data_IF_376170156889
#
_entry.id   IF_376170156889
#
_cell.length_a   1.000
_cell.length_b   1.000
_cell.length_c   1.000
_cell.angle_alpha   90.00
_cell.angle_beta   90.00
_cell.angle_gamma   90.00
#
_symmetry.space_group_name_H-M   'P 1'
#
loop_
_entity.id
_entity.type
_entity.pdbx_description
1 polymer ?
#
# COMPACT_ATOMS: atom_id res chain seq x y z
N UNK A 1 65.17 -60.81 38.37
CA UNK A 1 64.16 -59.81 38.54
C UNK A 1 64.55 -58.47 38.78
N UNK A 2 64.63 -57.24 37.66
CA UNK A 2 64.95 -55.93 37.29
C UNK A 2 63.51 -55.27 37.87
N UNK A 3 63.83 -54.40 38.65
CA UNK A 3 62.35 -52.89 39.02
C UNK A 3 62.78 -52.38 38.11
N UNK A 4 61.59 -52.20 36.86
CA UNK A 4 61.40 -51.09 36.38
C UNK A 4 60.43 -49.50 36.61
N UNK A 5 61.36 -48.95 36.82
CA UNK A 5 60.67 -47.80 37.55
C UNK A 5 59.98 -46.94 37.01
N UNK A 6 58.44 -46.69 36.76
CA UNK A 6 58.14 -45.55 36.48
C UNK A 6 57.41 -44.24 36.12
N UNK A 7 58.67 -44.19 35.20
CA UNK A 7 58.32 -42.62 34.95
C UNK A 7 57.31 -41.85 34.53
N UNK A 8 56.59 -41.21 35.43
CA UNK A 8 55.58 -40.34 35.22
C UNK A 8 55.58 -38.97 34.70
N UNK A 9 55.53 -39.00 33.37
CA UNK A 9 55.35 -37.68 32.81
C UNK A 9 54.40 -36.51 32.86
N UNK A 10 54.77 -35.92 33.56
CA UNK A 10 53.71 -34.72 34.06
C UNK A 10 53.26 -34.07 33.04
N UNK A 11 52.17 -34.46 32.33
CA UNK A 11 50.93 -33.43 31.37
C UNK A 11 50.63 -32.04 31.34
N UNK A 12 51.64 -31.03 30.85
CA UNK A 12 51.15 -29.77 31.06
C UNK A 12 49.78 -29.37 30.46
N UNK A 13 49.02 -28.72 31.40
CA UNK A 13 48.00 -28.59 31.43
C UNK A 13 47.35 -27.02 30.82
N UNK A 14 46.82 -27.19 29.49
CA UNK A 14 46.82 -26.63 28.04
C UNK A 14 46.36 -24.91 29.06
N UNK A 15 46.62 -23.89 28.64
CA UNK A 15 46.94 -22.35 29.37
C UNK A 15 45.54 -21.97 29.20
N UNK A 16 45.11 -21.57 30.51
CA UNK A 16 43.36 -20.48 30.93
C UNK A 16 43.20 -19.72 29.35
N UNK A 17 42.39 -20.40 28.65
CA UNK A 17 41.54 -19.29 27.59
C UNK A 17 41.54 -18.15 28.38
N UNK A 18 41.51 -16.79 28.26
CA UNK A 18 41.27 -15.68 28.16
C UNK A 18 39.63 -15.28 28.66
N UNK A 19 38.71 -15.26 29.40
CA UNK A 19 37.25 -14.85 29.08
C UNK A 19 37.08 -13.44 29.06
N UNK A 20 37.98 -12.78 28.54
CA UNK A 20 37.82 -11.48 28.35
C UNK A 20 37.67 -11.36 26.42
N UNK A 21 38.72 -12.26 26.09
CA UNK A 21 38.60 -12.40 24.34
C UNK A 21 37.24 -13.05 23.98
N UNK A 22 36.59 -14.23 24.83
CA UNK A 22 35.04 -14.60 24.66
C UNK A 22 34.01 -13.59 24.96
N UNK A 23 33.97 -12.83 25.79
CA UNK A 23 33.30 -12.02 26.22
C UNK A 23 33.29 -11.12 25.01
N UNK A 24 34.47 -10.39 24.73
CA UNK A 24 34.30 -9.54 23.44
C UNK A 24 33.27 -10.26 22.27
N UNK A 25 34.28 -10.86 21.57
CA UNK A 25 33.38 -12.22 20.47
C UNK A 25 31.75 -11.95 20.69
N UNK A 26 31.20 -12.39 21.91
CA UNK A 26 30.44 -12.29 22.23
C UNK A 26 29.00 -10.99 21.93
N UNK A 27 30.19 -9.72 22.88
CA UNK A 27 29.27 -8.82 22.82
C UNK A 27 29.54 -8.26 20.85
N UNK A 28 30.44 -8.55 20.32
CA UNK A 28 30.37 -8.51 18.85
C UNK A 28 29.96 -8.57 17.97
N UNK A 29 29.82 -10.30 18.19
CA UNK A 29 28.32 -10.82 17.44
C UNK A 29 26.75 -10.20 17.55
N UNK A 30 25.91 -9.60 19.23
CA UNK A 30 25.22 -9.30 19.28
C UNK A 30 25.36 -7.96 18.47
N UNK A 31 25.85 -7.06 18.74
CA UNK A 31 25.72 -5.73 17.71
C UNK A 31 25.72 -6.12 16.35
N UNK A 32 26.71 -7.05 15.76
CA UNK A 32 25.92 -7.41 14.73
C UNK A 32 24.85 -7.81 13.92
N UNK A 33 24.58 -9.01 14.77
CA UNK A 33 22.98 -9.34 14.62
C UNK A 33 22.16 -8.09 15.06
N UNK A 34 21.95 -7.17 15.80
CA UNK A 34 21.24 -6.10 15.92
C UNK A 34 21.35 -5.01 15.07
N UNK A 35 22.65 -4.73 14.19
CA UNK A 35 22.75 -4.17 12.23
C UNK A 35 22.12 -4.41 11.57
N UNK A 36 22.55 -5.82 11.70
CA UNK A 36 21.61 -6.70 10.26
C UNK A 36 19.95 -7.20 11.07
N UNK A 37 19.53 -7.15 12.06
CA UNK A 37 18.11 -6.96 12.33
C UNK A 37 17.37 -5.23 11.72
N UNK A 38 18.23 -4.27 12.45
CA UNK A 38 17.87 -3.09 12.21
C UNK A 38 17.65 -2.70 10.55
N UNK A 39 18.42 -3.31 9.85
CA UNK A 39 19.10 -2.81 8.23
C UNK A 39 17.86 -3.87 7.44
N UNK A 40 17.86 -5.03 8.28
CA UNK A 40 16.39 -5.58 7.34
C UNK A 40 15.14 -5.09 7.44
N UNK A 41 14.93 -4.52 8.96
CA UNK A 41 13.38 -3.98 9.49
C UNK A 41 13.25 -2.49 8.68
N UNK A 42 14.61 -1.66 8.13
CA UNK A 42 14.05 -0.88 7.45
C UNK A 42 14.46 -0.64 6.00
N UNK A 43 15.14 -1.83 5.37
CA UNK A 43 14.71 -2.09 4.04
C UNK A 43 14.09 -2.94 3.36
N UNK A 44 13.75 -4.28 4.38
CA UNK A 44 12.88 -5.21 3.79
C UNK A 44 11.34 -4.27 4.09
N UNK A 45 11.15 -4.44 5.06
CA UNK A 45 9.58 -3.74 5.34
C UNK A 45 8.65 -3.14 4.73
N UNK A 46 9.56 -2.03 4.17
CA UNK A 46 8.81 -0.78 3.61
C UNK A 46 7.88 -1.57 2.05
N UNK A 47 8.46 -1.93 1.25
CA UNK A 47 8.43 -2.24 0.37
C UNK A 47 7.15 -3.78 0.64
N UNK A 48 6.99 -4.63 1.49
CA UNK A 48 6.43 -5.65 1.43
C UNK A 48 5.14 -4.64 2.35
N UNK A 49 5.15 -3.76 2.93
CA UNK A 49 4.10 -3.04 3.67
C UNK A 49 3.23 -2.46 2.64
N UNK A 50 4.46 -1.42 1.32
CA UNK A 50 3.47 -1.23 0.49
C UNK A 50 2.53 -2.21 -0.80
N UNK A 51 3.23 -3.24 -0.39
CA UNK A 51 2.37 -4.58 -1.28
C UNK A 51 1.27 -4.91 -0.99
N UNK A 52 1.25 -4.88 0.13
CA UNK A 52 0.30 -5.59 1.13
C UNK A 52 -0.84 -4.45 1.76
N UNK A 53 -0.48 -3.09 1.81
CA UNK A 53 -0.97 -2.32 2.68
C UNK A 53 -1.12 -1.09 2.31
N UNK A 54 -0.14 -0.40 0.87
CA UNK A 54 -0.43 0.63 0.51
C UNK A 54 -1.44 1.00 -0.10
N UNK A 55 -2.40 1.84 0.34
CA UNK A 55 -3.54 2.89 -0.78
C UNK A 55 -2.36 3.57 -1.22
N UNK A 56 -2.55 3.66 -2.22
CA UNK A 56 -1.76 5.07 -3.35
C UNK A 56 -2.74 6.18 -3.01
N UNK A 57 -2.25 7.25 -2.96
CA UNK A 57 -2.83 8.76 -2.73
C UNK A 57 -2.36 9.24 -3.95
N UNK A 58 -3.24 9.92 -4.79
CA UNK A 58 -3.22 10.07 -5.97
C UNK A 58 -4.00 11.23 -6.33
N UNK A 59 -3.12 12.35 -6.36
CA UNK A 59 -3.95 14.12 -6.45
C UNK A 59 -4.51 14.00 -8.20
N UNK A 60 -5.83 15.07 -7.67
CA UNK A 60 -6.33 15.47 -9.24
C UNK A 60 -5.51 15.88 -10.20
N UNK A 61 -5.73 14.83 -11.57
CA UNK A 61 -4.75 15.30 -13.07
C UNK A 61 -3.35 14.16 -13.01
N UNK A 62 -3.40 13.80 -11.58
CA UNK A 62 -1.83 12.65 -11.58
C UNK A 62 -2.69 11.23 -12.19
N UNK A 63 -1.83 10.42 -12.68
CA UNK A 63 -2.44 9.29 -13.51
C UNK A 63 -1.72 8.21 -12.07
N UNK A 64 -2.23 6.99 -11.85
CA UNK A 64 -2.27 5.81 -10.84
C UNK A 64 -1.24 5.21 -11.92
N UNK A 65 -0.40 3.98 -12.05
CA UNK A 65 0.40 3.30 -12.61
C UNK A 65 0.72 2.17 -11.89
N UNK A 66 -0.29 1.09 -12.40
CA UNK A 66 0.27 -0.53 -11.29
C UNK A 66 0.03 -1.82 -12.23
N UNK A 67 0.79 -2.92 -12.39
CA UNK A 67 0.64 -4.02 -12.92
C UNK A 67 -0.19 -3.93 -14.68
N UNK A 68 0.17 -2.73 -15.07
CA UNK A 68 -0.60 -2.59 -16.45
C UNK A 68 -1.69 -1.92 -16.52
N UNK A 69 -2.15 -1.53 -15.58
CA UNK A 69 -3.59 -0.36 -15.16
C UNK A 69 -3.03 0.68 -14.98
N UNK A 70 -3.72 1.79 -15.80
CA UNK A 70 -3.30 2.79 -15.44
C UNK A 70 -4.90 3.96 -15.28
N UNK A 71 -5.10 4.57 -14.05
CA UNK A 71 -5.94 5.45 -13.30
C UNK A 71 -6.03 6.89 -13.43
N UNK A 72 -6.50 7.75 -14.00
CA UNK A 72 -6.40 9.07 -14.33
C UNK A 72 -7.77 9.50 -13.44
N UNK A 73 -8.09 10.40 -13.01
CA UNK A 73 -9.66 11.51 -12.80
C UNK A 73 -9.19 12.85 -13.83
N UNK A 74 -10.16 12.99 -14.70
CA UNK A 74 -9.91 13.63 -15.64
C UNK A 74 -11.01 14.75 -15.48
N UNK A 75 -12.21 14.38 -14.79
CA UNK A 75 -13.07 15.78 -14.65
C UNK A 75 -13.82 15.15 -13.77
N UNK A 76 -14.04 16.61 -12.81
CA UNK A 76 -14.99 16.14 -11.94
C UNK A 76 -16.29 17.24 -11.85
N UNK A 77 -17.36 16.99 -11.56
CA UNK A 77 -18.83 18.13 -11.97
C UNK A 77 -19.17 17.62 -10.84
N UNK A 78 -20.06 18.79 -10.08
CA UNK A 78 -21.13 18.80 -9.14
C UNK A 78 -21.80 19.45 -9.31
N UNK A 79 -22.88 19.50 -9.08
CA UNK A 79 -24.32 20.12 -9.66
C UNK A 79 -25.50 19.64 -8.48
N UNK A 80 -25.84 20.91 -8.01
CA UNK A 80 -26.97 20.79 -6.87
C UNK A 80 -28.17 20.80 -7.51
N UNK A 81 -29.12 19.18 -7.23
CA UNK A 81 -30.41 19.05 -7.66
C UNK A 81 -31.59 19.52 -6.04
N UNK A 82 -32.64 19.89 -6.21
CA UNK A 82 -33.80 20.03 -5.53
C UNK A 82 -32.79 19.45 -3.49
N UNK A 83 -32.76 18.74 -3.97
CA UNK A 83 -32.58 17.81 -2.32
C UNK A 83 -31.66 17.17 -2.59
N UNK A 84 -30.37 17.09 -3.69
CA UNK A 84 -29.39 16.10 -3.74
C UNK A 84 -28.25 16.92 -4.36
N UNK A 85 -26.86 16.37 -3.93
CA UNK A 85 -25.76 16.87 -4.14
C UNK A 85 -25.18 16.19 -5.26
N UNK A 86 -25.35 15.69 -6.19
CA UNK A 86 -24.94 15.25 -7.97
C UNK A 86 -23.45 15.26 -8.01
N UNK A 87 -22.62 14.30 -7.90
CA UNK A 87 -21.20 14.47 -8.08
C UNK A 87 -21.22 13.73 -9.25
N UNK A 88 -20.29 13.72 -10.43
CA UNK A 88 -20.05 13.11 -11.74
C UNK A 88 -18.46 13.36 -11.30
N UNK A 89 -17.47 12.06 -11.71
CA UNK A 89 -16.39 11.87 -11.91
C UNK A 89 -16.19 10.80 -13.20
N UNK A 90 -14.98 11.46 -14.36
CA UNK A 90 -14.99 11.34 -15.42
C UNK A 90 -13.51 10.43 -15.17
N UNK A 91 -13.30 9.16 -14.95
CA UNK A 91 -12.25 8.27 -14.85
C UNK A 91 -11.71 7.77 -15.91
N UNK A 92 -10.71 7.92 -16.80
CA UNK A 92 -9.72 7.61 -17.20
C UNK A 92 -8.93 6.34 -17.47
N UNK A 93 -9.10 5.18 -17.76
CA UNK A 93 -8.86 4.09 -17.50
C UNK A 93 -7.83 3.32 -19.04
N UNK A 94 -6.88 2.88 -18.26
CA UNK A 94 -6.13 2.26 -19.44
C UNK A 94 -5.73 0.64 -18.91
N UNK A 95 -6.46 -0.14 -19.00
CA UNK A 95 -5.83 -1.51 -18.99
C UNK A 95 -6.16 -2.11 -20.20
N UNK A 96 -4.89 -2.84 -20.42
CA UNK A 96 -4.92 -3.42 -21.68
C UNK A 96 -5.17 -5.22 -22.20
N UNK A 97 -4.41 -5.60 -20.18
CA UNK A 97 -4.80 -6.70 -20.09
C UNK A 97 -5.65 -7.75 -19.88
N UNK A 98 -6.65 -6.57 -19.30
CA UNK A 98 -8.11 -6.95 -18.65
C UNK A 98 -7.95 -7.26 -17.42
N UNK A 99 -6.55 -6.99 -16.32
CA UNK A 99 -6.81 -7.80 -15.55
C UNK A 99 -7.52 -7.21 -14.05
N UNK A 100 -7.56 -5.65 -14.35
CA UNK A 100 -8.74 -4.80 -13.68
C UNK A 100 -10.00 -4.51 -14.15
N UNK A 101 -11.00 -5.08 -12.82
CA UNK A 101 -12.23 -5.81 -13.11
C UNK A 101 -13.07 -4.98 -11.97
N UNK A 102 -13.55 -3.20 -12.18
CA UNK A 102 -14.13 -2.52 -11.46
C UNK A 102 -15.61 -3.29 -10.94
N UNK A 103 -16.12 -2.94 -9.73
CA UNK A 103 -17.46 -3.42 -9.58
C UNK A 103 -18.23 -2.14 -9.08
N UNK A 104 -19.02 -1.81 -9.18
CA UNK A 104 -19.93 -0.53 -8.33
C UNK A 104 -19.63 -0.92 -7.04
N UNK A 105 -19.81 -2.23 -6.85
CA UNK A 105 -19.22 -2.09 -4.99
C UNK A 105 -17.84 -1.52 -4.68
N UNK A 106 -16.80 -1.68 -5.63
CA UNK A 106 -15.52 -1.51 -5.18
C UNK A 106 -15.28 -0.17 -5.37
N UNK A 107 -16.25 0.60 -5.81
CA UNK A 107 -15.78 1.75 -6.38
C UNK A 107 -16.83 2.68 -4.96
N UNK A 108 -16.22 4.34 -4.30
CA UNK A 108 -17.19 4.79 -3.81
C UNK A 108 -16.04 6.44 -3.54
N UNK A 109 -16.91 7.07 -3.25
CA UNK A 109 -16.85 8.46 -2.98
C UNK A 109 -16.81 8.97 -1.74
N UNK A 110 -16.13 9.69 -1.09
CA UNK A 110 -16.16 10.06 0.20
C UNK A 110 -16.00 12.16 0.35
N UNK A 111 -16.86 12.35 1.31
CA UNK A 111 -16.98 14.08 1.08
C UNK A 111 -15.92 14.39 2.31
N UNK A 112 -15.59 16.30 2.59
CA UNK A 112 -14.64 16.33 3.52
C UNK A 112 -15.60 16.16 4.77
N UNK A 113 -16.45 15.52 4.69
CA UNK A 113 -17.13 15.54 5.75
C UNK A 113 -16.82 13.85 6.52
N UNK A 114 -16.40 13.06 5.93
CA UNK A 114 -16.19 11.42 5.88
C UNK A 114 -17.16 10.79 5.56
N UNK A 115 -18.66 11.67 4.88
CA UNK A 115 -19.62 10.79 4.41
C UNK A 115 -19.71 9.80 3.20
N UNK A 116 -19.73 8.62 2.93
CA UNK A 116 -19.30 7.86 1.51
C UNK A 116 -20.37 7.47 1.00
N UNK A 117 -20.53 6.86 -0.26
CA UNK A 117 -21.53 6.43 -1.11
C UNK A 117 -20.91 5.76 -2.25
N UNK A 118 -21.67 4.24 -2.76
CA UNK A 118 -21.54 3.69 -3.95
C UNK A 118 -22.39 4.85 -5.08
N UNK A 119 -21.63 4.62 -6.20
CA UNK A 119 -21.98 5.06 -7.49
C UNK A 119 -23.33 4.99 -7.56
N UNK A 120 -24.20 5.79 -7.79
CA UNK A 120 -25.71 5.29 -8.51
C UNK A 120 -25.67 5.31 -10.07
N UNK A 121 -24.90 5.20 -11.06
CA UNK A 121 -24.66 5.19 -12.14
C UNK A 121 -23.11 5.28 -12.48
N UNK A 122 -23.07 4.01 -13.59
CA UNK A 122 -21.60 4.10 -14.24
C UNK A 122 -21.96 3.98 -16.02
N UNK A 123 -21.01 4.66 -16.97
CA UNK A 123 -20.90 4.66 -17.67
C UNK A 123 -19.48 4.64 -18.83
N UNK A 124 -19.20 3.17 -19.31
CA UNK A 124 -20.59 1.88 -19.49
C UNK A 124 -20.63 1.55 -18.19
N UNK A 125 -21.85 0.75 -18.10
CA UNK A 125 -22.07 0.59 -17.05
C UNK A 125 -20.64 -0.92 -16.39
N UNK A 126 -20.76 -0.98 -14.97
CA UNK A 126 -19.78 -1.53 -14.55
C UNK A 126 -20.66 -3.22 -14.57
N UNK A 127 -19.95 -3.98 -15.05
CA UNK A 127 -20.58 -5.53 -14.75
C UNK A 127 -20.50 -6.02 -13.59
N UNK A 128 -21.35 -6.51 -12.78
CA UNK A 128 -21.14 -7.24 -11.66
C UNK A 128 -22.29 -8.92 -11.79
N UNK A 129 -21.13 -9.99 -12.53
CA UNK A 129 -19.92 -9.80 -12.00
C UNK A 129 -19.33 -9.75 -12.64
N UNK A 130 -17.93 -9.08 -12.77
CA UNK A 130 -16.95 -8.22 -14.00
C UNK A 130 -16.47 -9.66 -15.01
N UNK A 131 -16.82 -8.97 -15.98
CA UNK A 131 -16.22 -10.24 -17.29
C UNK A 131 -14.19 -9.43 -17.16
N UNK A 132 -13.34 -10.04 -17.51
CA UNK A 132 -12.63 -10.03 -17.60
C UNK A 132 -12.14 -9.38 -18.90
N UNK A 133 -11.20 -7.97 -19.36
CA UNK A 133 -11.36 -8.01 -20.53
C UNK A 133 -10.53 -6.31 -20.33
N UNK A 134 -9.99 -5.94 -21.46
CA UNK A 134 -8.93 -4.71 -21.73
C UNK A 134 -10.26 -4.09 -21.98
N UNK A 135 -9.89 -2.94 -21.09
CA UNK A 135 -11.06 -1.66 -20.56
C UNK A 135 -9.81 -0.69 -20.75
N UNK A 136 -10.39 0.20 -21.58
CA UNK A 136 -9.59 1.38 -22.37
C UNK A 136 -10.41 2.28 -22.60
N UNK A 137 -10.35 3.43 -22.33
CA UNK A 137 -11.53 5.08 -22.10
C UNK A 137 -11.83 5.14 -20.87
N UNK A 138 -13.09 6.14 -20.98
CA UNK A 138 -13.82 6.78 -20.47
C UNK A 138 -14.35 6.30 -19.45
N UNK A 139 -14.56 6.22 -18.55
CA UNK A 139 -15.88 5.65 -17.55
C UNK A 139 -16.35 7.04 -16.70
N UNK A 140 -17.27 6.99 -16.99
CA UNK A 140 -18.62 8.44 -16.27
C UNK A 140 -18.89 7.81 -14.74
N UNK A 141 -18.61 7.87 -13.71
CA UNK A 141 -19.25 7.58 -12.15
C UNK A 141 -20.14 8.91 -12.26
N UNK A 142 -20.95 7.71 -11.19
CA UNK A 142 -22.23 9.46 -11.06
C UNK A 142 -22.77 8.73 -9.75
N UNK A 143 -22.41 10.03 -8.32
CA UNK A 143 -23.02 9.59 -7.16
C UNK A 143 -23.69 10.55 -6.74
N UNK A 144 -24.49 10.41 -5.52
CA UNK A 144 -25.70 10.98 -5.12
C UNK A 144 -25.59 11.18 -3.57
N UNK A 145 -25.33 12.48 -3.29
CA UNK A 145 -25.47 12.47 -1.88
C UNK A 145 -27.06 13.36 -1.15
N UNK A 146 -27.28 12.91 -0.22
CA UNK A 146 -28.48 13.70 0.15
C UNK A 146 -28.12 15.51 0.74
N UNK A 147 -28.97 16.52 0.22
CA UNK A 147 -28.27 18.14 0.53
C UNK A 147 -28.19 17.99 2.34
N UNK A 148 -28.71 17.24 3.08
CA UNK A 148 -28.11 17.96 4.58
C UNK A 148 -26.68 17.04 5.00
N UNK A 149 -26.07 16.40 3.62
CA UNK A 149 -24.77 16.12 3.60
C UNK A 149 -24.16 17.33 3.92
N UNK A 150 -23.62 17.41 4.51
CA UNK A 150 -22.05 19.00 4.32
C UNK A 150 -20.94 18.61 4.12
N UNK A 151 -19.92 18.79 3.00
CA UNK A 151 -18.97 18.81 2.93
C UNK A 151 -18.61 18.88 1.08
N UNK A 152 -17.81 19.12 0.77
CA UNK A 152 -17.13 18.74 -0.70
C UNK A 152 -16.90 17.38 -0.82
N UNK A 153 -16.85 17.01 -2.31
CA UNK A 153 -16.42 15.58 -2.87
C UNK A 153 -14.85 15.79 -2.76
N UNK A 154 -14.40 15.06 -1.82
CA UNK A 154 -12.84 14.75 -1.60
C UNK A 154 -11.89 13.90 -2.16
N UNK A 155 -12.72 12.70 -1.92
CA UNK A 155 -11.67 11.39 -2.50
C UNK A 155 -12.67 10.08 -3.53
N UNK A 156 -12.33 9.99 -4.35
CA UNK A 156 -12.70 8.84 -5.13
C UNK A 156 -11.62 7.82 -4.61
N UNK A 157 -11.92 6.30 -3.87
CA UNK A 157 -11.93 4.91 -3.43
C UNK A 157 -11.91 3.82 -4.62
N UNK A 158 -10.99 3.49 -4.98
CA UNK A 158 -11.46 2.00 -5.31
C UNK A 158 -10.36 1.35 -4.77
N UNK A 159 -11.24 0.06 -4.13
CA UNK A 159 -10.65 -0.89 -3.64
C UNK A 159 -9.89 -2.08 -4.33
N UNK A 160 -9.50 -2.36 -5.45
CA UNK A 160 -9.07 -2.83 -6.52
C UNK A 160 -8.77 -2.23 -7.83
N UNK A 161 -7.34 -2.11 -7.63
CA UNK A 161 -6.41 -2.06 -7.24
C UNK A 161 -6.82 -0.86 -5.96
N UNK A 162 -6.29 -1.05 -4.72
CA UNK A 162 -6.42 0.02 -3.80
C UNK A 162 -6.20 1.23 -3.50
N UNK A 163 -6.82 1.95 -4.58
CA UNK A 163 -5.80 3.44 -4.54
C UNK A 163 -7.29 4.16 -3.91
N UNK A 164 -6.86 6.12 -3.53
CA UNK A 164 -7.57 6.96 -3.07
C UNK A 164 -7.06 8.32 -4.43
N UNK A 165 -8.11 8.17 -4.83
CA UNK A 165 -7.76 9.79 -5.94
C UNK A 165 -8.31 11.05 -5.39
N UNK A 166 -7.92 12.13 -5.12
CA UNK A 166 -8.07 13.33 -4.45
C UNK A 166 -9.18 13.46 -5.71
N UNK A 167 -10.39 14.38 -5.37
CA UNK A 167 -11.26 15.10 -5.93
C UNK A 167 -11.13 16.69 -6.25
N UNK A 168 -10.02 16.89 -5.68
CA UNK A 168 -9.95 18.59 -5.29
C UNK A 168 -7.95 18.71 -5.81
N UNK A 169 -7.78 19.81 -6.33
CA UNK A 169 -6.89 20.23 -6.17
C UNK A 169 -5.98 20.16 -5.27
N UNK A 170 -5.24 19.84 -4.75
CA UNK A 170 -4.38 19.81 -3.28
C UNK A 170 -4.41 21.47 -3.46
N UNK A 171 -4.88 22.13 -1.80
CA UNK A 171 -3.91 23.09 -1.98
C UNK A 171 -2.40 22.57 -0.98
N UNK A 172 -1.56 23.30 -1.60
CA UNK A 172 -0.32 23.05 -1.28
C UNK A 172 -0.78 22.94 -0.09
N UNK A 173 -0.08 21.88 0.78
CA UNK A 173 0.22 22.18 1.92
C UNK A 173 1.51 23.29 2.83
N UNK A 174 0.29 24.32 3.72
CA UNK A 174 1.79 24.65 4.42
C UNK A 174 2.86 24.15 5.31
#
# INVERSE_FOLDING_TARGET
MSSMERVRKKVEAPPPVDPSLTRRFWIGGAILGVLVGVAVAFLAIPPIFDHYFGVADIELGHTYRSNGIALTVEDVSTEFVVDRLLVSVLLQVEDQEGRWCPSATSIRTELTSGFRVLPESSDPPLADPCVPGALTGPILLRFSFPRITEGEPHILHIDDPRVRLYLQPGEPGD
#
